data_IF_043789909519
#
_entry.id   IF_043789909519
#
_cell.length_a   1.000
_cell.length_b   1.000
_cell.length_c   1.000
_cell.angle_alpha   90.00
_cell.angle_beta   90.00
_cell.angle_gamma   90.00
#
_symmetry.space_group_name_H-M   'P 1'
#
loop_
_entity.id
_entity.type
_entity.pdbx_description
1 polymer ?
#
# COMPACT_ATOMS: atom_id res chain seq x y z
N UNK A 1 12.30 3.48 2.96
CA UNK A 1 12.66 2.92 1.41
C UNK A 1 14.02 2.74 1.37
N UNK A 2 14.89 3.73 1.05
CA UNK A 2 16.38 3.83 1.10
C UNK A 2 17.19 2.53 1.83
N UNK A 3 16.82 2.84 3.44
CA UNK A 3 16.98 1.87 3.97
C UNK A 3 17.30 0.04 4.20
N UNK A 4 15.75 -0.22 3.49
CA UNK A 4 14.99 -1.50 3.11
C UNK A 4 15.55 -1.80 2.21
N UNK A 5 16.26 -0.72 0.97
CA UNK A 5 17.02 -1.44 -0.18
C UNK A 5 18.05 -1.74 0.07
N UNK A 6 19.17 -1.18 0.99
CA UNK A 6 20.37 -1.64 1.50
C UNK A 6 20.26 -2.65 2.64
N UNK A 7 19.06 -3.22 2.46
CA UNK A 7 19.32 -4.57 3.81
C UNK A 7 19.93 -5.97 3.31
N UNK A 8 20.49 -6.21 3.84
CA UNK A 8 21.12 -7.24 3.62
C UNK A 8 20.89 -8.88 3.62
N UNK A 9 19.54 -9.09 4.47
CA UNK A 9 19.43 -9.95 4.53
C UNK A 9 19.40 -10.97 5.72
N UNK A 10 20.70 -9.93 6.48
CA UNK A 10 20.78 -11.02 8.14
C UNK A 10 20.22 -11.36 8.66
N UNK A 11 18.64 -11.06 8.48
CA UNK A 11 17.56 -11.76 9.91
C UNK A 11 16.61 -12.79 8.70
N UNK A 12 17.10 -13.12 7.11
CA UNK A 12 16.32 -13.44 6.64
C UNK A 12 14.80 -12.55 5.70
N UNK A 13 14.16 -13.37 4.71
CA UNK A 13 13.13 -12.95 3.68
C UNK A 13 12.12 -13.44 4.21
N UNK A 14 10.67 -13.37 4.19
CA UNK A 14 10.34 -11.81 4.25
C UNK A 14 10.79 -10.90 5.34
N UNK A 15 11.34 -9.35 5.48
CA UNK A 15 11.28 -8.54 6.83
C UNK A 15 10.94 -7.06 6.65
N UNK A 16 10.43 -6.73 7.89
CA UNK A 16 9.32 -6.00 7.80
C UNK A 16 10.72 -4.71 8.43
N UNK A 17 10.50 -3.42 8.16
CA UNK A 17 11.17 -2.59 8.68
C UNK A 17 10.22 -1.32 8.65
N UNK A 18 10.15 -0.80 10.18
CA UNK A 18 9.27 0.69 10.28
C UNK A 18 10.32 1.65 10.74
N UNK A 19 9.98 2.49 10.26
CA UNK A 19 10.47 3.89 10.68
C UNK A 19 9.85 4.95 11.44
N UNK A 20 10.23 5.17 12.74
CA UNK A 20 9.73 5.99 13.41
C UNK A 20 9.30 7.46 13.53
N UNK A 21 10.38 8.10 11.93
CA UNK A 21 10.21 8.73 11.42
C UNK A 21 10.57 8.98 10.17
N UNK A 22 9.91 9.29 8.87
CA UNK A 22 10.49 9.74 7.89
C UNK A 22 11.74 10.86 7.28
N UNK A 23 12.40 10.75 7.30
CA UNK A 23 13.69 12.08 6.66
C UNK A 23 13.48 12.75 5.43
N UNK A 24 12.76 11.42 4.76
CA UNK A 24 12.91 11.77 2.74
C UNK A 24 11.50 10.48 2.29
N UNK A 25 10.28 10.99 3.01
CA UNK A 25 9.35 10.37 2.62
C UNK A 25 8.73 10.56 1.32
N UNK A 26 8.71 9.40 0.12
CA UNK A 26 8.50 9.66 -1.34
C UNK A 26 7.61 8.26 -1.57
N UNK A 27 6.28 9.09 -2.70
CA UNK A 27 5.54 8.56 -3.05
C UNK A 27 5.61 8.01 -4.89
N UNK A 28 4.96 7.40 -5.60
CA UNK A 28 5.28 7.31 -7.07
C UNK A 28 5.59 8.33 -7.76
N UNK A 29 6.68 8.38 -8.95
CA UNK A 29 6.65 9.32 -9.50
C UNK A 29 7.59 10.40 -9.00
N UNK A 30 8.41 10.12 -7.87
CA UNK A 30 9.01 11.60 -7.14
C UNK A 30 8.08 12.51 -5.90
N UNK A 31 6.62 12.02 -6.23
CA UNK A 31 5.81 12.85 -5.58
C UNK A 31 6.28 12.87 -3.89
N UNK A 32 5.95 14.05 -3.21
CA UNK A 32 6.64 14.01 -1.80
C UNK A 32 4.99 13.07 -0.90
N UNK A 33 5.93 12.24 0.49
CA UNK A 33 4.28 11.99 1.28
C UNK A 33 4.85 12.62 2.47
N UNK A 34 3.69 13.50 2.78
CA UNK A 34 3.70 13.69 3.85
C UNK A 34 3.34 12.98 5.27
N UNK A 35 4.45 12.69 6.08
CA UNK A 35 3.70 12.24 7.28
C UNK A 35 3.76 12.87 8.51
N UNK A 36 2.37 13.16 9.18
CA UNK A 36 2.28 13.71 10.27
C UNK A 36 2.64 12.75 11.52
N UNK A 37 2.59 13.72 12.38
CA UNK A 37 2.67 12.90 13.69
C UNK A 37 1.88 11.81 14.07
N UNK A 38 2.29 10.89 14.37
CA UNK A 38 1.47 9.03 14.41
C UNK A 38 0.87 8.66 13.84
N UNK A 39 1.59 8.95 12.36
CA UNK A 39 1.85 8.22 10.81
C UNK A 39 2.40 6.96 10.95
N UNK A 40 2.56 5.62 10.42
CA UNK A 40 2.15 4.63 9.94
C UNK A 40 3.39 4.62 9.04
N UNK A 41 4.77 4.24 8.82
CA UNK A 41 5.66 4.22 7.48
C UNK A 41 6.56 2.74 7.72
N UNK A 42 6.37 2.03 6.89
CA UNK A 42 7.03 0.32 7.02
C UNK A 42 7.73 -0.04 5.67
N UNK A 43 8.48 -0.30 5.03
CA UNK A 43 9.06 -1.49 3.99
C UNK A 43 8.80 -3.09 4.51
N UNK A 44 8.34 -4.16 3.69
CA UNK A 44 8.75 -5.46 3.64
C UNK A 44 9.51 -5.57 2.53
N UNK A 45 10.67 -5.88 2.50
CA UNK A 45 11.91 -6.58 1.79
C UNK A 45 11.48 -7.68 1.86
N UNK A 46 10.87 -8.96 0.21
CA UNK A 46 10.66 -9.59 0.20
C UNK A 46 11.77 -10.29 -1.12
N UNK A 47 11.72 -11.70 -1.12
CA UNK A 47 12.52 -11.99 -2.53
C UNK A 47 11.68 -12.78 -3.43
N UNK A 48 11.10 -12.69 -4.20
CA UNK A 48 10.27 -13.04 -4.92
C UNK A 48 10.61 -14.61 -6.02
N UNK A 49 12.00 -14.43 -7.05
CA UNK A 49 12.58 -14.65 -7.75
C UNK A 49 11.38 -15.35 -8.89
N UNK A 50 10.95 -14.11 -9.02
CA UNK A 50 9.88 -14.27 -10.40
C UNK A 50 10.17 -13.16 -11.38
N UNK A 51 8.97 -12.91 -12.75
CA UNK A 51 9.12 -12.12 -13.93
C UNK A 51 8.21 -11.12 -13.22
N UNK A 52 8.65 -9.38 -13.32
CA UNK A 52 8.00 -8.00 -13.33
C UNK A 52 6.95 -8.19 -12.86
N UNK A 53 5.92 -9.28 -13.92
CA UNK A 53 4.87 -9.13 -13.74
C UNK A 53 3.85 -9.45 -13.12
N UNK A 54 5.09 -10.45 -12.30
CA UNK A 54 4.26 -11.55 -11.24
C UNK A 54 4.56 -10.77 -9.94
N UNK A 55 5.61 -10.21 -10.11
CA UNK A 55 5.96 -9.87 -8.66
C UNK A 55 5.11 -8.76 -8.37
N UNK A 56 4.80 -7.83 -9.65
CA UNK A 56 3.90 -6.51 -9.53
C UNK A 56 2.18 -6.84 -8.98
N UNK A 57 1.67 -8.02 -8.88
CA UNK A 57 0.57 -9.07 -8.22
C UNK A 57 0.72 -8.14 -6.84
N UNK A 58 1.92 -7.91 -5.41
CA UNK A 58 2.12 -7.75 -4.56
C UNK A 58 1.52 -6.43 -4.18
N UNK A 59 0.81 -5.51 -5.47
CA UNK A 59 0.42 -4.62 -5.56
C UNK A 59 -0.50 -4.76 -4.67
N UNK A 60 -1.88 -5.43 -5.18
CA UNK A 60 -2.62 -5.71 -4.98
C UNK A 60 -3.09 -6.46 -3.19
N UNK A 61 -1.81 -7.15 -3.53
CA UNK A 61 -1.18 -8.15 -2.07
C UNK A 61 -1.60 -7.04 -0.88
N UNK A 62 -0.40 -5.96 -0.81
CA UNK A 62 -0.28 -5.53 0.07
C UNK A 62 -1.48 -3.93 0.31
N UNK A 63 -2.68 -3.74 -0.82
CA UNK A 63 -3.77 -3.21 -0.98
C UNK A 63 -4.89 -3.90 -0.08
N UNK A 64 -5.03 -5.49 -0.65
CA UNK A 64 -6.01 -6.19 0.31
C UNK A 64 -5.78 -6.28 2.12
N UNK A 65 -4.39 -6.76 1.99
CA UNK A 65 -3.75 -6.24 3.36
C UNK A 65 -4.24 -5.40 4.23
N UNK A 66 -3.63 -4.41 3.67
CA UNK A 66 -3.97 -3.30 4.45
C UNK A 66 -5.39 -2.52 4.49
N UNK A 67 -6.72 -2.73 3.74
CA UNK A 67 -7.58 -2.61 4.29
C UNK A 67 -7.84 -3.37 5.02
N UNK A 68 -7.72 -4.71 4.98
CA UNK A 68 -8.22 -5.89 6.09
C UNK A 68 -7.71 -5.31 7.31
N UNK A 69 -6.24 -4.67 7.24
CA UNK A 69 -5.84 -3.95 8.68
C UNK A 69 -6.63 -2.82 9.43
N UNK A 70 -6.53 -1.71 8.50
CA UNK A 70 -7.25 -0.62 8.62
C UNK A 70 -8.90 -1.36 9.12
N UNK A 71 -9.79 -1.94 8.55
CA UNK A 71 -10.79 -2.64 9.12
C UNK A 71 -11.41 -2.92 10.47
N UNK A 72 -9.96 -2.95 10.78
CA UNK A 72 -10.38 -3.59 12.53
C UNK A 72 -10.70 -2.10 13.35
N UNK A 73 -10.25 -1.10 12.99
CA UNK A 73 -10.25 0.21 13.73
C UNK A 73 -11.65 0.74 13.17
N UNK A 74 -12.07 0.99 11.88
CA UNK A 74 -13.51 1.82 11.21
C UNK A 74 -13.91 0.70 10.65
N UNK A 75 -15.62 0.73 10.37
CA UNK A 75 -16.44 0.16 9.11
C UNK A 75 -15.97 0.01 8.30
N UNK A 76 -15.65 -1.29 7.87
CA UNK A 76 -15.32 -1.79 6.22
C UNK A 76 -15.74 -1.30 5.07
N UNK A 77 -17.22 -0.37 5.65
CA UNK A 77 -17.61 -0.25 4.21
C UNK A 77 -16.94 1.47 4.24
N UNK A 78 -16.16 2.16 4.91
CA UNK A 78 -15.92 3.57 4.63
C UNK A 78 -14.63 3.40 4.18
N UNK A 79 -13.90 2.19 3.50
CA UNK A 79 -12.87 1.63 3.17
C UNK A 79 -13.07 1.31 1.75
N UNK A 80 -12.01 1.75 0.45
CA UNK A 80 -11.96 1.44 -0.77
C UNK A 80 -10.89 1.67 -1.02
N UNK A 81 -10.52 0.38 -2.43
CA UNK A 81 -9.07 0.62 -2.43
C UNK A 81 -9.02 1.26 -3.88
N UNK A 82 -8.25 2.15 -3.87
CA UNK A 82 -8.64 2.97 -5.40
C UNK A 82 -7.08 2.38 -6.22
N UNK A 83 -7.16 2.32 -7.47
CA UNK A 83 -5.90 1.76 -8.33
C UNK A 83 -4.99 3.19 -8.67
N UNK A 84 -4.09 3.04 -8.45
CA UNK A 84 -3.50 1.54 -8.92
C UNK A 84 -2.86 1.48 -7.02
N UNK A 85 -2.41 2.11 -5.91
CA UNK A 85 -1.64 2.33 -4.89
C UNK A 85 -1.98 3.15 -3.74
N UNK A 86 -3.50 3.29 -3.63
CA UNK A 86 -3.91 4.04 -2.76
C UNK A 86 -5.39 3.11 -2.17
N UNK A 87 -5.42 3.07 -0.39
CA UNK A 87 -6.73 2.76 0.33
C UNK A 87 -7.26 4.28 0.42
N UNK A 88 -8.95 4.68 0.41
CA UNK A 88 -9.26 5.91 0.93
C UNK A 88 -10.51 5.32 1.78
N UNK A 89 -10.77 6.07 2.61
CA UNK A 89 -11.21 5.96 3.91
C UNK A 89 -12.35 7.53 3.66
N UNK A 90 -13.63 6.94 3.65
CA UNK A 90 -14.48 8.06 3.27
C UNK A 90 -14.53 8.71 2.07
N UNK A 91 -14.30 8.27 1.37
CA UNK A 91 -13.50 9.51 -0.17
C UNK A 91 -11.93 10.01 0.10
N UNK A 92 -11.48 10.35 1.66
CA UNK A 92 -10.28 11.05 1.65
C UNK A 92 -9.02 9.56 1.34
N UNK A 93 -7.89 10.16 0.96
CA UNK A 93 -6.66 9.50 0.80
C UNK A 93 -5.68 8.73 2.70
N UNK A 94 -6.41 7.84 3.09
CA UNK A 94 -5.68 7.58 4.36
C UNK A 94 -4.49 6.79 4.26
N UNK A 95 -4.08 5.73 2.96
CA UNK A 95 -2.88 5.68 2.84
C UNK A 95 -2.18 5.39 1.25
N UNK A 96 -1.28 4.94 1.62
CA UNK A 96 -0.66 4.92 -0.07
C UNK A 96 0.60 3.57 0.10
N UNK A 97 1.06 2.90 -1.25
CA UNK A 97 2.07 1.56 -1.14
C UNK A 97 2.50 2.24 -2.47
N UNK A 98 3.90 1.81 -2.21
CA UNK A 98 4.53 2.13 -3.27
C UNK A 98 5.75 0.50 -3.53
N UNK A 99 5.60 0.26 -4.68
CA UNK A 99 6.78 -1.02 -4.95
C UNK A 99 7.57 -0.37 -5.73
N UNK A 100 8.88 -0.89 -5.28
CA UNK A 100 10.36 -0.68 -6.18
C UNK A 100 10.98 -2.13 -5.77
N UNK A 101 11.32 -2.27 -6.98
CA UNK A 101 12.05 -3.44 -6.89
C UNK A 101 13.75 -3.55 -7.71
N UNK A 102 14.16 -4.90 -8.00
CA UNK A 102 15.89 -4.72 -8.46
C UNK A 102 15.89 -6.19 -9.05
N UNK A 103 16.91 -6.30 -9.67
CA UNK A 103 17.22 -7.36 -10.49
C UNK A 103 18.29 -7.96 -11.41
N UNK A 104 18.48 -8.94 -12.01
CA UNK A 104 19.30 -9.61 -13.10
C UNK A 104 18.55 -10.33 -13.93
N UNK A 105 18.12 -9.67 -15.35
CA UNK A 105 17.71 -10.30 -16.56
C UNK A 105 16.14 -10.14 -16.42
N UNK A 106 15.38 -11.40 -16.75
CA UNK A 106 13.93 -11.19 -16.76
C UNK A 106 13.25 -11.04 -15.05
N UNK A 107 13.76 -11.85 -13.85
CA UNK A 107 13.25 -11.78 -12.38
C UNK A 107 13.62 -10.74 -11.95
N UNK A 108 12.55 -10.56 -10.77
CA UNK A 108 12.60 -9.50 -9.68
C UNK A 108 13.73 -10.52 -8.58
N UNK A 109 14.49 -10.20 -8.15
CA UNK A 109 15.37 -10.38 -7.13
C UNK A 109 15.01 -9.94 -5.58
N UNK A 110 14.60 -8.72 -5.79
CA UNK A 110 14.17 -8.16 -4.60
C UNK A 110 13.02 -7.00 -4.89
N UNK A 111 12.21 -7.57 -4.18
CA UNK A 111 11.04 -6.58 -4.16
C UNK A 111 10.53 -5.85 -2.65
N UNK A 112 10.60 -4.72 -2.76
CA UNK A 112 10.57 -3.59 -1.22
C UNK A 112 9.11 -3.03 -1.82
N UNK A 113 8.00 -2.95 -0.84
CA UNK A 113 6.86 -2.60 -0.70
C UNK A 113 6.42 -1.90 0.49
N UNK A 114 7.05 -0.50 0.24
CA UNK A 114 6.45 0.91 1.01
C UNK A 114 5.47 0.90 1.70
N UNK A 115 4.87 1.14 2.57
CA UNK A 115 3.62 1.45 3.26
C UNK A 115 3.41 2.55 3.83
N UNK A 116 2.72 3.12 3.91
CA UNK A 116 2.48 4.95 4.46
C UNK A 116 0.78 4.77 4.55
N UNK A 117 0.58 5.01 6.37
CA UNK A 117 -0.52 5.56 6.90
C UNK A 117 -0.56 6.13 7.51
N UNK A 118 -1.90 7.20 6.89
CA UNK A 118 -1.96 7.80 8.24
C UNK A 118 -2.67 7.62 9.50
N UNK A 119 -2.23 7.22 10.27
CA UNK A 119 -2.56 6.19 11.85
C UNK A 119 -2.93 7.30 13.14
N UNK A 120 -2.76 8.45 12.85
CA UNK A 120 -2.95 9.83 13.52
C UNK A 120 -3.81 10.78 12.71
N UNK A 121 -3.67 11.94 12.77
CA UNK A 121 -4.25 12.92 12.44
C UNK A 121 -3.86 13.16 10.98
N UNK A 122 -4.54 13.50 9.93
CA UNK A 122 -4.16 13.59 8.25
C UNK A 122 -3.49 15.01 8.30
N UNK A 123 -2.21 15.17 7.46
CA UNK A 123 -1.24 15.86 7.18
C UNK A 123 -1.95 17.00 6.70
N UNK A 124 -2.22 18.64 7.21
CA UNK A 124 -2.94 19.65 6.74
C UNK A 124 -1.93 20.49 5.34
N UNK A 125 -2.33 20.83 4.24
CA UNK A 125 -2.08 21.38 3.17
C UNK A 125 -1.25 20.60 2.39
N UNK A 126 -1.58 19.27 1.94
CA UNK A 126 -1.15 18.63 0.87
C UNK A 126 -1.05 19.44 -0.25
N UNK A 127 -0.06 19.95 -1.30
CA UNK A 127 -0.21 21.12 -2.22
C UNK A 127 -0.44 19.70 -3.45
N UNK A 128 -1.47 19.61 -4.26
CA UNK A 128 -1.49 18.94 -5.76
C UNK A 128 -2.04 17.27 -5.33
N UNK A 129 -2.62 17.39 -4.03
CA UNK A 129 -3.35 15.96 -3.54
C UNK A 129 -4.97 16.00 -4.45
N UNK A 130 -4.66 15.09 -5.08
CA UNK A 130 -6.07 14.37 -6.16
C UNK A 130 -7.11 13.34 -5.28
N UNK A 131 -6.79 13.74 -3.68
CA UNK A 131 -7.49 13.07 -2.75
C UNK A 131 -7.64 13.82 -1.78
N UNK A 132 -7.69 14.45 -1.03
CA UNK A 132 -7.79 14.88 0.43
C UNK A 132 -7.50 14.30 1.58
N UNK A 133 -6.17 14.25 2.15
CA UNK A 133 -5.95 12.89 3.12
C UNK A 133 -6.83 13.21 3.77
N UNK A 134 -6.50 12.08 4.86
CA UNK A 134 -7.89 11.52 5.93
C UNK A 134 -6.58 10.93 6.72
N UNK A 135 -6.61 11.02 8.03
CA UNK A 135 -6.26 10.44 9.12
C UNK A 135 -7.51 9.44 9.89
N UNK A 136 -6.79 8.27 10.82
CA UNK A 136 -7.71 7.51 11.24
C UNK A 136 -8.47 7.80 11.86
N UNK A 137 -7.29 9.05 12.92
CA UNK A 137 -7.82 9.54 14.84
C UNK A 137 -8.40 10.73 13.83
N UNK A 138 -8.49 11.25 12.96
CA UNK A 138 -10.04 12.27 12.29
C UNK A 138 -11.07 11.86 12.37
N UNK A 139 -11.59 10.59 12.25
CA UNK A 139 -12.58 10.09 12.11
C UNK A 139 -12.80 9.11 13.46
N UNK A 140 -11.89 8.36 14.10
CA UNK A 140 -12.35 7.87 15.06
C UNK A 140 -11.77 8.25 16.21
N UNK A 141 -11.33 9.36 16.65
CA UNK A 141 -10.83 9.80 17.71
C UNK A 141 -10.24 9.18 18.30
N UNK A 142 -9.23 8.11 17.94
CA UNK A 142 -8.43 7.10 18.38
C UNK A 142 -7.40 6.95 17.67
N UNK A 143 -5.88 6.56 18.70
CA UNK A 143 -4.88 6.58 18.36
C UNK A 143 -4.29 5.21 18.20
N UNK A 144 -3.97 4.82 17.19
CA UNK A 144 -3.17 2.91 17.04
C UNK A 144 -1.71 3.27 17.43
N UNK A 145 -1.48 2.51 18.13
CA UNK A 145 0.37 2.71 18.07
C UNK A 145 1.13 1.42 16.70
N UNK A 146 1.77 2.46 16.49
CA UNK A 146 2.27 1.97 15.35
C UNK A 146 2.96 0.58 14.59
N UNK A 147 3.49 -0.13 16.04
CA UNK A 147 3.99 -0.90 16.56
C UNK A 147 2.72 -1.92 16.27
N UNK A 148 1.67 -2.15 17.21
CA UNK A 148 0.53 -2.48 16.91
C UNK A 148 -0.29 -2.62 15.40
N UNK A 149 0.34 -2.01 15.08
CA UNK A 149 -0.80 -1.64 13.44
C UNK A 149 0.63 -2.56 12.78
N UNK A 150 1.37 -2.63 12.55
CA UNK A 150 2.12 -3.12 12.24
C UNK A 150 2.13 -4.86 12.32
N UNK A 151 2.17 -5.33 13.04
CA UNK A 151 1.58 -6.76 13.86
C UNK A 151 0.54 -7.46 12.89
N UNK A 152 -0.78 -6.17 13.08
CA UNK A 152 -1.79 -6.61 12.63
C UNK A 152 -1.65 -6.66 10.50
N UNK A 153 -0.74 -5.62 10.65
CA UNK A 153 -0.83 -5.84 8.84
C UNK A 153 0.19 -6.48 8.34
N UNK A 154 1.41 -6.86 9.10
CA UNK A 154 2.14 -8.53 8.95
C UNK A 154 1.08 -9.07 8.57
N UNK A 155 0.77 -9.98 9.74
CA UNK A 155 -0.17 -11.10 9.60
C UNK A 155 -1.47 -11.50 8.66
N UNK A 156 -2.45 -9.58 8.34
CA UNK A 156 -2.80 -9.91 7.34
C UNK A 156 -2.00 -9.85 5.54
N UNK A 157 -1.18 -9.32 5.80
CA UNK A 157 -0.19 -9.38 4.51
C UNK A 157 0.20 -11.36 4.23
N UNK A 158 0.85 -11.76 5.49
CA UNK A 158 0.94 -13.07 5.28
C UNK A 158 -0.19 -13.61 4.46
N UNK A 159 -1.34 -13.59 5.02
CA UNK A 159 -2.72 -14.36 4.62
C UNK A 159 -3.06 -14.09 3.15
N UNK A 160 -2.58 -13.00 3.12
CA UNK A 160 -3.16 -12.24 1.93
C UNK A 160 -2.31 -12.85 0.28
N UNK A 161 -0.93 -13.04 0.72
CA UNK A 161 0.24 -13.81 0.04
C UNK A 161 0.43 -15.15 0.01
N UNK A 162 0.10 -15.54 1.33
CA UNK A 162 -0.48 -17.13 1.01
C UNK A 162 -1.59 -17.52 0.16
N UNK A 163 -2.32 -16.69 0.21
CA UNK A 163 -3.56 -16.90 -0.70
C UNK A 163 -3.50 -16.47 -2.20
N UNK A 164 -2.19 -15.78 -2.70
CA UNK A 164 -1.78 -15.70 -4.11
C UNK A 164 -1.23 -17.12 -4.23
N UNK A 165 -0.40 -17.46 -3.38
CA UNK A 165 0.66 -18.42 -4.13
C UNK A 165 0.59 -19.90 -3.94
N UNK A 166 -1.41 -19.84 -3.17
CA UNK A 166 -2.13 -20.92 -3.22
C UNK A 166 -2.98 -21.60 -4.38
N UNK A 167 -3.94 -19.98 -4.18
CA UNK A 167 -4.93 -19.76 -5.67
C UNK A 167 -4.88 -18.94 -6.36
N UNK A 168 -3.71 -18.68 -6.49
CA UNK A 168 -3.18 -17.99 -7.71
C UNK A 168 -3.83 -16.27 -7.94
N UNK A 169 -3.75 -15.62 -8.78
CA UNK A 169 -3.88 -14.15 -8.85
C UNK A 169 -5.29 -13.86 -8.78
N UNK A 170 -6.17 -14.41 -9.63
CA UNK A 170 -7.98 -14.40 -9.61
C UNK A 170 -8.42 -14.03 -8.70
N UNK A 171 -8.27 -14.94 -7.61
CA UNK A 171 -8.75 -14.63 -5.89
C UNK A 171 -8.16 -13.18 -5.62
N UNK A 172 -7.20 -12.68 -5.71
CA UNK A 172 -6.42 -11.58 -5.02
C UNK A 172 -7.59 -10.52 -5.88
N UNK A 173 -7.62 -10.24 -7.28
CA UNK A 173 -8.15 -9.60 -8.08
C UNK A 173 -9.69 -9.26 -7.69
N UNK A 174 -10.10 -10.72 -7.35
CA UNK A 174 -11.85 -10.64 -7.20
C UNK A 174 -12.04 -9.38 -5.64
N UNK A 175 -10.94 -10.17 -5.28
CA UNK A 175 -10.94 -9.45 -3.30
C UNK A 175 -11.16 -8.33 -3.49
N UNK A 176 -10.04 -7.80 -4.35
CA UNK A 176 -9.86 -6.33 -4.54
C UNK A 176 -10.70 -5.24 -5.42
N UNK A 177 -11.14 -6.08 -6.38
CA UNK A 177 -12.44 -5.60 -7.57
C UNK A 177 -13.55 -4.92 -6.12
N UNK A 178 -13.95 -6.48 -5.85
CA UNK A 178 -14.88 -6.07 -4.78
C UNK A 178 -15.01 -4.95 -3.94
N UNK A 179 -13.80 -4.45 -3.68
CA UNK A 179 -13.67 -3.08 -3.01
C UNK A 179 -12.62 -1.53 -3.59
N UNK A 180 -13.05 -2.17 -4.87
CA UNK A 180 -12.25 -1.11 -5.63
C UNK A 180 -13.36 0.24 -6.04
N UNK A 181 -12.88 1.49 -5.80
CA UNK A 181 -13.05 2.82 -6.23
C UNK A 181 -13.65 3.28 -7.47
N UNK A 182 -15.10 3.32 -7.55
CA UNK A 182 -15.50 3.96 -8.87
C UNK A 182 -15.42 2.30 -10.08
N UNK A 183 -15.42 1.39 -9.28
CA UNK A 183 -16.41 0.08 -10.29
C UNK A 183 -17.41 0.69 -10.98
N UNK A 184 -17.50 -0.18 -11.92
CA UNK A 184 -19.21 -0.01 -13.19
C UNK A 184 -18.57 1.51 -13.77
N UNK A 185 -17.54 2.15 -13.61
CA UNK A 185 -17.49 4.05 -13.65
C UNK A 185 -16.26 4.24 -15.01
N UNK A 186 -16.41 5.13 -15.36
CA UNK A 186 -15.58 6.07 -16.22
C UNK A 186 -14.45 6.23 -15.68
N UNK A 187 -13.42 5.57 -15.97
CA UNK A 187 -12.18 5.95 -15.74
C UNK A 187 -10.83 6.60 -16.29
N UNK A 188 -10.35 7.94 -16.05
CA UNK A 188 -8.39 7.56 -16.86
C UNK A 188 -7.88 7.13 -15.91
N UNK A 189 -6.90 6.19 -17.06
CA UNK A 189 -5.56 5.36 -16.03
C UNK A 189 -4.87 6.41 -16.98
N UNK A 190 -3.80 6.83 -16.26
CA UNK A 190 -2.46 7.11 -16.41
C UNK A 190 -1.32 6.51 -16.32
N UNK A 191 -0.65 6.06 -17.23
CA UNK A 191 0.78 5.27 -17.40
C UNK A 191 1.68 6.55 -17.60
N UNK A 192 3.28 6.19 -17.22
CA UNK A 192 4.53 6.85 -17.82
C UNK A 192 4.20 7.34 -19.21
N UNK A 193 3.55 6.66 -20.18
CA UNK A 193 3.37 6.59 -21.76
C UNK A 193 2.13 6.66 -22.12
N UNK A 194 1.36 6.62 -21.35
CA UNK A 194 -0.04 6.41 -22.17
C UNK A 194 -1.55 7.09 -21.50
N UNK A 195 -2.30 7.58 -21.67
CA UNK A 195 -3.43 7.59 -21.36
C UNK A 195 -4.57 6.87 -21.68
N UNK A 196 -5.39 5.82 -20.63
CA UNK A 196 -6.94 5.51 -21.36
C UNK A 196 -7.62 5.85 -20.20
N UNK A 197 -8.65 6.11 -21.58
CA UNK A 197 -9.84 6.09 -20.83
C UNK A 197 -11.01 5.35 -21.18
N UNK A 198 -12.10 4.29 -19.98
CA UNK A 198 -12.96 3.43 -20.53
C UNK A 198 -13.19 2.75 -18.92
N UNK A 199 -14.50 1.66 -19.04
CA UNK A 199 -15.19 1.67 -17.99
C UNK A 199 -14.06 0.60 -16.97
N UNK A 200 -14.23 0.64 -15.77
CA UNK A 200 -13.52 0.18 -15.25
C UNK A 200 -14.43 -0.90 -14.58
N UNK A 201 -14.23 -2.19 -15.22
CA UNK A 201 -14.47 -3.12 -14.39
C UNK A 201 -13.80 -4.51 -13.84
#
# INVERSE_FOLDING_TARGET
MDLARSYDGAEGFPHWIMALRQTQARGRQGRSWLSAQGAFAASLVMQPNCPSTIAAQRSFVAACALRRALAIYVDPNLLVQKWPNDVLLQGGKVAGILLESSGSGLNVDRLTIGIGVNLGYAPKDVPDASFAPVGLADLTGQTVPVETFLEVLAAEFAAVEHKLVRQGFAEIRAEWTAQAARLGQVITARTNRETHKGYFE
#
